data_IF_781490944177
#
_entry.id   IF_781490944177
#
_cell.length_a   1.000
_cell.length_b   1.000
_cell.length_c   1.000
_cell.angle_alpha   90.00
_cell.angle_beta   90.00
_cell.angle_gamma   90.00
#
_symmetry.space_group_name_H-M   'P 1'
#
loop_
_entity.id
_entity.type
_entity.pdbx_description
1 polymer ?
#
# COMPACT_ATOMS: atom_id res chain seq x y z
N UNK A 1 13.79 47.33 -9.28
CA UNK A 1 12.92 46.22 -9.23
C UNK A 1 13.35 44.96 -7.93
N UNK A 2 15.05 44.78 -8.37
CA UNK A 2 16.17 43.95 -7.25
C UNK A 2 16.15 44.60 -5.87
N UNK A 3 15.87 45.86 -5.81
CA UNK A 3 16.29 46.44 -4.11
C UNK A 3 14.70 46.16 -3.68
N UNK A 4 13.55 45.88 -4.02
CA UNK A 4 12.68 45.68 -2.94
C UNK A 4 12.60 44.29 -3.17
N UNK A 5 12.60 43.52 -4.03
CA UNK A 5 12.60 41.93 -3.37
C UNK A 5 13.63 41.56 -2.36
N UNK A 6 14.71 42.28 -2.40
CA UNK A 6 16.01 41.63 -1.49
C UNK A 6 15.29 42.48 0.57
N UNK A 7 14.73 43.92 0.44
CA UNK A 7 14.17 44.37 1.62
C UNK A 7 12.80 43.83 1.90
N UNK A 8 11.98 43.27 1.33
CA UNK A 8 10.62 42.34 1.06
C UNK A 8 11.20 40.88 2.12
N UNK A 9 12.51 40.34 1.36
CA UNK A 9 12.81 38.98 2.03
C UNK A 9 13.58 39.19 3.59
N UNK A 10 14.36 40.52 3.76
CA UNK A 10 15.09 40.92 4.95
C UNK A 10 13.86 41.40 5.91
N UNK A 11 12.71 41.72 5.68
CA UNK A 11 11.52 42.22 6.57
C UNK A 11 11.02 40.72 7.05
N UNK A 12 10.54 39.89 5.82
CA UNK A 12 10.17 38.55 6.17
C UNK A 12 11.00 37.50 7.41
N UNK A 13 12.26 37.90 7.02
CA UNK A 13 13.05 36.90 7.76
C UNK A 13 13.30 37.58 9.26
N UNK A 14 13.33 38.76 9.53
CA UNK A 14 13.12 39.73 10.60
C UNK A 14 11.57 39.54 11.31
N UNK A 15 10.86 39.68 10.56
CA UNK A 15 9.40 38.68 11.18
C UNK A 15 9.41 37.13 11.63
N UNK A 16 10.16 36.29 11.53
CA UNK A 16 9.95 35.15 11.04
C UNK A 16 11.49 35.04 12.44
N UNK A 17 11.98 35.66 12.28
CA UNK A 17 13.61 35.40 13.85
C UNK A 17 12.25 36.04 15.25
N UNK A 18 11.51 37.35 14.81
CA UNK A 18 11.23 38.21 16.32
C UNK A 18 9.87 37.18 16.53
N UNK A 19 9.42 36.27 15.19
CA UNK A 19 7.96 35.14 16.17
C UNK A 19 9.23 34.01 16.64
N UNK A 20 9.66 33.67 16.13
CA UNK A 20 10.34 32.63 16.50
C UNK A 20 11.64 32.82 17.71
N UNK A 21 12.13 34.12 18.63
CA UNK A 21 12.55 34.16 18.95
C UNK A 21 11.58 34.52 20.64
N UNK A 22 10.20 35.29 20.14
CA UNK A 22 9.02 35.00 20.81
C UNK A 22 8.95 34.27 22.12
N UNK A 23 8.93 34.89 23.21
CA UNK A 23 8.80 33.93 24.42
C UNK A 23 8.12 33.27 24.49
N UNK A 24 6.95 33.51 23.82
CA UNK A 24 5.35 32.82 23.71
C UNK A 24 5.65 31.78 22.74
N UNK A 25 6.16 32.16 21.99
CA UNK A 25 6.52 30.71 20.35
C UNK A 25 7.86 29.92 21.40
N UNK A 26 8.75 30.06 22.30
CA UNK A 26 9.87 29.12 22.55
C UNK A 26 8.95 28.31 24.10
N UNK A 27 7.97 29.28 24.26
CA UNK A 27 7.32 28.58 25.82
C UNK A 27 6.14 27.02 25.10
N UNK A 28 5.67 27.24 23.89
CA UNK A 28 4.69 26.68 23.09
C UNK A 28 5.49 25.41 22.29
N UNK A 29 6.95 26.20 21.85
CA UNK A 29 8.01 24.82 21.74
C UNK A 29 8.17 24.08 22.59
N UNK A 30 8.41 24.92 23.79
CA UNK A 30 9.20 24.10 24.89
C UNK A 30 7.51 23.26 25.62
N UNK A 31 6.41 23.45 25.59
CA UNK A 31 5.36 22.71 26.26
C UNK A 31 5.21 21.26 24.86
N UNK A 32 5.38 21.73 23.32
CA UNK A 32 5.09 20.77 22.42
C UNK A 32 6.36 19.76 22.42
N UNK A 33 7.32 20.13 22.69
CA UNK A 33 8.94 19.46 23.40
C UNK A 33 8.28 18.46 24.64
N UNK A 34 7.89 19.20 25.54
CA UNK A 34 7.30 18.45 27.07
C UNK A 34 6.82 17.09 26.32
N UNK A 35 5.88 17.79 25.57
CA UNK A 35 4.44 16.80 25.41
C UNK A 35 4.74 15.69 24.67
N UNK A 36 6.29 16.05 23.87
CA UNK A 36 6.83 14.95 22.76
C UNK A 36 7.47 14.09 23.80
N UNK A 37 8.14 14.87 24.64
CA UNK A 37 9.39 13.81 25.91
C UNK A 37 8.38 12.93 26.78
N UNK A 38 7.50 14.01 27.13
CA UNK A 38 6.44 13.18 28.15
C UNK A 38 5.78 12.04 27.61
N UNK A 39 5.43 12.03 26.08
CA UNK A 39 4.86 10.91 25.24
C UNK A 39 6.02 10.07 24.81
N UNK A 40 6.99 10.02 24.56
CA UNK A 40 8.13 8.92 24.25
C UNK A 40 8.70 8.42 25.80
N UNK A 41 8.48 9.64 26.88
CA UNK A 41 8.92 8.98 28.39
C UNK A 41 8.01 8.39 29.38
N UNK A 42 6.24 8.39 28.65
CA UNK A 42 5.21 7.40 28.98
C UNK A 42 5.88 5.96 28.49
N UNK A 43 6.41 5.07 29.96
CA UNK A 43 6.64 3.50 29.76
C UNK A 43 5.69 3.21 28.72
N UNK A 44 6.28 2.37 27.98
CA UNK A 44 5.53 1.89 27.22
C UNK A 44 4.65 0.77 27.79
N UNK A 45 3.62 0.24 26.83
CA UNK A 45 2.64 -0.27 27.64
C UNK A 45 3.45 -1.67 27.84
N UNK A 46 4.18 -2.18 26.73
CA UNK A 46 5.12 -3.43 27.02
C UNK A 46 6.06 -3.46 28.31
N UNK A 47 6.49 -1.68 28.21
CA UNK A 47 7.96 -2.13 29.39
C UNK A 47 7.10 -2.14 30.78
N UNK A 48 5.91 -1.49 31.09
CA UNK A 48 5.19 -1.56 32.60
C UNK A 48 4.86 -3.00 32.64
N UNK A 49 4.33 -3.65 31.80
CA UNK A 49 4.35 -5.07 31.84
C UNK A 49 5.44 -6.19 32.03
N UNK A 50 6.89 -5.59 31.48
CA UNK A 50 8.30 -6.27 31.44
C UNK A 50 8.51 -6.04 33.07
N UNK A 51 8.38 -4.46 33.55
CA UNK A 51 8.26 -4.11 35.14
C UNK A 51 7.96 -5.64 36.02
N UNK A 52 6.31 -6.27 35.93
CA UNK A 52 6.02 -6.28 36.69
C UNK A 52 6.35 -8.15 36.67
N UNK A 53 6.62 -8.39 35.37
CA UNK A 53 7.08 -9.78 35.19
C UNK A 53 8.09 -9.69 35.96
N UNK A 54 9.21 -8.79 36.12
CA UNK A 54 10.76 -8.59 36.63
C UNK A 54 10.19 -8.79 38.12
N UNK A 55 9.52 -8.30 38.58
CA UNK A 55 9.13 -8.36 40.19
C UNK A 55 8.57 -10.03 40.88
N UNK A 56 8.05 -10.41 39.37
CA UNK A 56 7.65 -11.44 40.10
C UNK A 56 9.01 -12.91 39.24
N UNK A 57 9.43 -12.59 38.77
CA UNK A 57 10.84 -13.44 38.20
C UNK A 57 11.81 -14.03 39.39
N UNK A 58 11.96 -14.90 39.77
CA UNK A 58 13.40 -15.63 40.66
C UNK A 58 14.63 -15.88 39.44
N UNK A 59 15.03 -14.68 38.39
CA UNK A 59 16.03 -14.86 37.42
C UNK A 59 15.73 -14.62 35.97
N UNK A 60 16.62 -14.90 35.38
CA UNK A 60 16.23 -14.59 33.90
C UNK A 60 15.63 -15.51 33.13
N UNK A 61 15.64 -16.52 33.46
CA UNK A 61 14.51 -17.89 32.74
C UNK A 61 13.47 -17.51 32.92
N UNK A 62 13.04 -17.51 34.14
CA UNK A 62 11.83 -17.72 34.49
C UNK A 62 11.26 -15.91 34.38
N UNK A 63 12.04 -15.09 34.07
CA UNK A 63 11.67 -13.84 33.69
C UNK A 63 11.27 -13.77 32.55
N UNK A 64 11.81 -14.44 31.23
CA UNK A 64 11.37 -14.87 29.91
C UNK A 64 10.28 -15.52 29.31
N UNK A 65 10.00 -16.24 30.53
CA UNK A 65 8.72 -17.31 30.65
C UNK A 65 7.64 -16.64 30.63
N UNK A 66 7.69 -16.06 31.74
CA UNK A 66 6.50 -14.90 31.72
C UNK A 66 6.04 -13.91 30.92
N UNK A 67 7.54 -13.26 30.71
CA UNK A 67 6.87 -12.15 29.61
C UNK A 67 6.75 -12.82 28.16
N UNK A 68 7.14 -13.95 28.29
CA UNK A 68 6.44 -14.88 27.05
C UNK A 68 5.11 -15.08 27.02
N UNK A 69 5.00 -15.39 28.12
CA UNK A 69 3.39 -15.78 28.23
C UNK A 69 2.15 -14.64 28.11
N UNK A 70 2.60 -13.19 28.86
CA UNK A 70 2.14 -12.29 28.19
C UNK A 70 2.48 -11.22 26.92
N UNK A 71 3.43 -12.04 25.99
CA UNK A 71 3.54 -11.87 24.67
C UNK A 71 2.25 -12.48 24.14
N UNK A 72 2.26 -13.98 24.21
CA UNK A 72 1.25 -14.84 23.95
C UNK A 72 -0.40 -14.29 24.33
N UNK A 73 -0.62 -14.13 24.91
CA UNK A 73 -1.77 -13.42 25.61
C UNK A 73 -2.16 -12.07 25.34
N UNK A 74 -1.16 -11.09 24.39
CA UNK A 74 -1.41 -9.82 23.52
C UNK A 74 -1.37 -10.35 22.27
N UNK A 75 -0.79 -11.41 21.37
CA UNK A 75 -1.10 -11.88 20.40
C UNK A 75 -2.48 -12.71 20.46
N UNK A 76 -2.70 -12.75 21.11
CA UNK A 76 -4.29 -13.35 20.90
C UNK A 76 -5.60 -12.47 21.26
N UNK A 77 -4.98 -11.35 21.80
CA UNK A 77 -5.71 -10.33 21.58
C UNK A 77 -5.76 -8.54 20.36
N UNK A 78 -5.08 -9.84 19.35
CA UNK A 78 -4.47 -8.79 18.15
C UNK A 78 -4.06 -7.49 18.56
N UNK A 79 -3.13 -7.53 19.62
CA UNK A 79 -2.20 -6.46 20.00
C UNK A 79 -1.23 -7.05 19.66
N UNK A 80 -0.44 -7.23 18.25
CA UNK A 80 0.50 -7.83 17.82
C UNK A 80 2.16 -6.53 18.21
N UNK A 81 1.53 -5.46 18.15
CA UNK A 81 2.86 -4.12 18.55
C UNK A 81 3.66 -4.47 20.11
N UNK A 82 2.40 -4.73 20.82
CA UNK A 82 2.91 -4.95 22.05
C UNK A 82 3.49 -5.99 22.41
N UNK A 83 3.03 -7.65 21.76
CA UNK A 83 3.34 -8.92 21.84
C UNK A 83 4.82 -9.33 21.05
N UNK A 84 5.56 -7.91 19.93
CA UNK A 84 6.46 -8.26 19.03
C UNK A 84 7.44 -7.28 19.99
N UNK A 85 7.55 -6.42 20.88
CA UNK A 85 8.38 -5.55 21.50
C UNK A 85 8.11 -6.40 22.65
N UNK A 86 7.10 -7.59 23.27
CA UNK A 86 7.79 -8.58 24.49
C UNK A 86 8.57 -9.70 24.02
N UNK A 87 8.10 -10.04 22.52
CA UNK A 87 9.28 -11.40 22.27
C UNK A 87 10.47 -10.61 22.08
N UNK A 88 10.83 -9.97 21.55
CA UNK A 88 12.14 -8.82 21.23
C UNK A 88 12.56 -8.90 23.25
N UNK A 89 11.92 -7.98 24.33
CA UNK A 89 12.46 -8.64 25.04
C UNK A 89 13.43 -9.93 25.68
N UNK A 90 12.39 -11.02 25.59
CA UNK A 90 12.45 -12.40 25.86
C UNK A 90 13.75 -12.81 25.18
N UNK A 91 14.17 -12.19 23.28
CA UNK A 91 15.28 -12.69 22.80
C UNK A 91 16.25 -11.93 23.40
N UNK A 92 16.19 -10.70 24.12
CA UNK A 92 17.52 -10.03 24.64
C UNK A 92 17.92 -11.11 25.98
N UNK A 93 16.95 -11.12 26.52
CA UNK A 93 17.19 -12.33 27.83
C UNK A 93 17.41 -13.88 27.80
N UNK A 94 17.26 -14.39 26.08
CA UNK A 94 17.75 -15.35 25.63
C UNK A 94 17.67 -15.26 24.60
N UNK A 95 18.70 -15.56 23.80
CA UNK A 95 18.63 -15.40 22.07
C UNK A 95 19.05 -16.76 21.37
N UNK A 96 18.84 -17.91 22.18
CA UNK A 96 19.64 -19.36 21.79
C UNK A 96 18.09 -20.08 21.81
N UNK A 97 16.95 -19.01 21.95
CA UNK A 97 15.39 -20.50 21.87
C UNK A 97 14.93 -19.60 20.34
N UNK A 98 14.91 -20.47 19.74
CA UNK A 98 13.83 -20.15 17.96
C UNK A 98 12.57 -20.14 18.96
N UNK A 99 11.54 -20.44 19.68
CA UNK A 99 10.25 -20.50 19.63
C UNK A 99 10.12 -18.72 19.75
N UNK A 100 11.17 -17.91 20.70
CA UNK A 100 10.89 -16.51 20.27
C UNK A 100 10.69 -15.66 19.10
N UNK A 101 11.75 -15.98 17.97
CA UNK A 101 11.90 -15.51 16.99
C UNK A 101 10.79 -16.02 15.87
N UNK A 102 10.23 -17.28 16.08
CA UNK A 102 9.24 -18.02 15.23
C UNK A 102 7.61 -17.09 15.79
N UNK A 103 7.35 -17.00 16.89
CA UNK A 103 6.18 -16.38 17.85
C UNK A 103 6.69 -14.70 17.53
N UNK A 104 8.05 -13.85 17.31
CA UNK A 104 7.78 -12.56 16.75
C UNK A 104 7.67 -12.30 15.61
N UNK A 105 8.27 -13.28 14.49
CA UNK A 105 7.84 -13.33 12.92
C UNK A 105 6.28 -14.06 13.12
N UNK A 106 5.60 -14.65 13.66
CA UNK A 106 3.95 -14.36 13.32
C UNK A 106 3.58 -13.11 13.89
N UNK A 107 4.07 -12.30 14.74
CA UNK A 107 3.44 -11.09 15.18
C UNK A 107 3.62 -10.11 13.59
N UNK A 108 5.10 -10.10 13.19
CA UNK A 108 5.24 -9.62 11.90
C UNK A 108 4.89 -9.85 10.86
N UNK A 109 4.34 -11.17 10.70
CA UNK A 109 3.28 -11.46 9.60
C UNK A 109 1.70 -11.07 9.87
N UNK A 110 1.39 -10.84 11.11
CA UNK A 110 0.09 -10.31 11.34
C UNK A 110 0.32 -8.50 11.38
N UNK A 111 1.25 -7.97 11.53
CA UNK A 111 1.47 -6.68 11.18
C UNK A 111 1.93 -6.42 9.67
N UNK A 112 1.98 -7.13 8.61
CA UNK A 112 2.83 -7.23 7.57
C UNK A 112 3.80 -6.60 7.22
N UNK A 113 4.65 -7.27 8.16
CA UNK A 113 6.04 -6.60 8.00
C UNK A 113 6.84 -7.73 7.75
N UNK A 114 6.68 -8.67 6.23
CA UNK A 114 7.12 -9.64 5.97
C UNK A 114 8.68 -9.77 6.08
N UNK A 115 9.58 -8.71 5.64
CA UNK A 115 10.60 -8.99 5.28
C UNK A 115 11.64 -9.08 7.17
N UNK A 116 10.38 -8.50 7.70
CA UNK A 116 11.01 -8.57 9.17
C UNK A 116 10.77 -10.42 10.00
N UNK A 117 9.33 -11.04 9.41
CA UNK A 117 8.79 -12.14 9.48
C UNK A 117 9.83 -12.92 9.12
N UNK A 118 10.19 -12.60 7.80
CA UNK A 118 11.28 -13.43 7.27
C UNK A 118 12.31 -13.86 7.88
N UNK A 119 13.54 -12.44 8.34
CA UNK A 119 14.61 -12.69 9.05
C UNK A 119 14.21 -13.09 10.16
N UNK A 120 13.24 -13.42 11.11
CA UNK A 120 12.76 -13.88 12.20
C UNK A 120 13.00 -15.37 12.07
N UNK A 121 12.19 -15.87 11.25
CA UNK A 121 11.52 -17.39 10.68
C UNK A 121 13.12 -17.95 10.33
N UNK A 122 13.73 -17.09 9.34
CA UNK A 122 15.16 -17.27 9.16
C UNK A 122 16.14 -18.00 10.39
N UNK A 123 15.84 -16.65 11.17
CA UNK A 123 16.56 -17.05 12.63
C UNK A 123 16.33 -18.35 13.23
N UNK A 124 14.96 -18.48 13.66
CA UNK A 124 14.41 -19.43 14.47
C UNK A 124 14.83 -21.03 13.50
N UNK A 125 15.14 -20.90 12.31
CA UNK A 125 15.39 -22.11 11.79
C UNK A 125 16.81 -22.48 11.75
N UNK A 126 17.44 -21.31 11.82
CA UNK A 126 19.73 -21.35 12.35
C UNK A 126 19.46 -22.00 14.23
N UNK A 127 19.04 -21.67 14.54
CA UNK A 127 18.92 -22.39 16.02
C UNK A 127 18.17 -23.29 16.03
N UNK A 128 17.15 -23.80 15.31
CA UNK A 128 16.05 -24.92 15.49
C UNK A 128 15.57 -25.34 13.76
N UNK A 129 16.53 -26.20 13.57
CA UNK A 129 16.03 -26.96 12.09
C UNK A 129 15.12 -27.67 12.21
N UNK A 130 14.81 -28.56 12.95
CA UNK A 130 13.58 -28.72 13.18
C UNK A 130 12.66 -28.78 13.82
N UNK A 131 12.28 -27.03 14.15
CA UNK A 131 10.91 -26.26 14.39
C UNK A 131 9.82 -25.66 13.15
N UNK A 132 9.06 -26.46 13.10
CA UNK A 132 8.12 -26.71 12.22
C UNK A 132 7.95 -25.45 12.13
N UNK A 133 6.91 -24.40 12.57
CA UNK A 133 6.39 -23.67 13.08
C UNK A 133 7.47 -22.56 12.13
N UNK A 134 8.55 -22.40 12.34
CA UNK A 134 9.42 -21.45 11.75
C UNK A 134 9.60 -21.97 10.09
N UNK A 135 9.18 -22.75 9.32
CA UNK A 135 9.36 -23.15 8.27
C UNK A 135 8.08 -22.24 7.58
N UNK A 136 6.59 -22.78 8.55
CA UNK A 136 5.63 -21.82 8.22
C UNK A 136 5.38 -20.77 8.02
N UNK A 137 6.11 -19.92 9.02
CA UNK A 137 6.26 -18.41 8.99
C UNK A 137 7.03 -17.68 7.89
N UNK A 138 8.13 -18.71 7.76
CA UNK A 138 8.79 -18.14 6.50
C UNK A 138 8.58 -18.62 5.19
N UNK A 139 7.67 -19.40 4.88
CA UNK A 139 7.02 -20.17 3.83
C UNK A 139 5.33 -18.82 3.48
N UNK A 140 5.26 -18.25 4.99
CA UNK A 140 4.16 -17.24 4.83
C UNK A 140 4.18 -15.56 4.49
N UNK A 141 5.47 -15.72 4.55
CA UNK A 141 6.15 -14.18 4.27
C UNK A 141 6.48 -14.53 2.96
N UNK A 142 7.20 -15.61 2.38
CA UNK A 142 7.34 -15.26 1.21
C UNK A 142 5.94 -15.39 -0.11
N UNK A 143 5.12 -15.91 0.80
CA UNK A 143 3.57 -16.01 -0.19
C UNK A 143 3.57 -14.70 -0.05
N UNK A 144 3.37 -13.80 0.72
CA UNK A 144 2.67 -12.77 0.75
C UNK A 144 4.07 -11.54 0.31
N UNK A 145 5.19 -11.98 0.28
CA UNK A 145 6.25 -11.16 -0.99
C UNK A 145 5.81 -11.75 -2.39
N UNK A 146 5.09 -12.37 -2.66
CA UNK A 146 5.43 -13.58 -3.73
C UNK A 146 6.27 -13.89 -4.26
N UNK A 147 7.13 -14.74 -3.55
CA UNK A 147 8.28 -15.54 -3.74
C UNK A 147 7.73 -16.90 -4.03
N UNK A 148 7.01 -17.56 -4.86
CA UNK A 148 5.86 -18.21 -4.53
C UNK A 148 6.95 -19.14 -4.64
N UNK A 149 7.84 -19.94 -5.04
CA UNK A 149 8.83 -20.87 -5.20
C UNK A 149 9.46 -21.52 -3.91
N UNK A 150 10.36 -19.78 -3.13
CA UNK A 150 10.65 -20.32 -2.21
C UNK A 150 9.76 -20.69 -0.83
N UNK A 151 8.35 -19.99 -1.41
CA UNK A 151 7.21 -20.61 -0.24
C UNK A 151 6.89 -21.96 -0.66
N UNK A 152 7.07 -22.57 -1.96
CA UNK A 152 6.17 -23.69 -1.98
C UNK A 152 7.36 -24.70 -1.50
N UNK A 153 8.70 -24.43 -1.65
CA UNK A 153 10.19 -24.99 -1.04
C UNK A 153 9.94 -25.30 1.11
N UNK A 154 9.12 -24.37 1.39
CA UNK A 154 9.23 -24.46 2.72
C UNK A 154 7.47 -25.39 2.82
N UNK A 155 6.49 -24.84 2.87
CA UNK A 155 5.84 -25.29 2.80
C UNK A 155 5.56 -27.16 2.59
N UNK A 156 6.03 -27.88 1.62
CA UNK A 156 7.11 -29.04 0.95
C UNK A 156 7.41 -29.62 2.25
N UNK A 157 8.16 -28.37 3.11
CA UNK A 157 9.46 -29.18 3.98
C UNK A 157 8.19 -29.31 5.58
N UNK A 158 7.73 -28.26 5.41
CA UNK A 158 6.11 -28.61 6.60
C UNK A 158 5.21 -29.91 6.41
N UNK A 159 4.92 -30.00 5.40
CA UNK A 159 4.04 -31.17 4.80
C UNK A 159 4.33 -32.60 5.90
N UNK A 160 6.28 -32.59 5.02
CA UNK A 160 7.01 -33.83 5.14
C UNK A 160 7.36 -33.95 6.89
N UNK A 161 7.11 -32.84 7.65
CA UNK A 161 7.44 -32.75 9.08
C UNK A 161 5.83 -32.98 9.69
N UNK A 162 5.43 -33.00 9.26
CA UNK A 162 3.99 -32.69 9.29
C UNK A 162 2.83 -33.42 8.52
N UNK A 163 2.51 -34.65 8.42
CA UNK A 163 1.68 -35.53 7.23
C UNK A 163 0.39 -35.50 7.54
N UNK A 164 0.16 -35.12 8.87
CA UNK A 164 -1.41 -35.54 9.48
C UNK A 164 -1.75 -34.11 9.47
N UNK A 165 -1.25 -32.58 9.33
CA UNK A 165 -1.65 -31.68 9.33
C UNK A 165 -2.52 -31.01 7.64
N UNK A 166 -3.82 -30.87 8.16
CA UNK A 166 -4.44 -30.70 6.40
C UNK A 166 -3.94 -29.00 6.49
N UNK A 167 -3.86 -28.14 7.23
CA UNK A 167 -3.76 -26.94 6.57
C UNK A 167 -2.25 -26.93 6.17
N UNK A 168 -1.17 -27.77 6.61
CA UNK A 168 0.18 -27.51 6.05
C UNK A 168 0.07 -28.37 4.44
N UNK A 169 -0.95 -29.51 4.07
CA UNK A 169 -1.07 -30.01 3.28
C UNK A 169 -2.34 -28.72 2.18
N UNK A 170 -2.88 -28.37 2.81
CA UNK A 170 -3.64 -27.22 2.09
C UNK A 170 -2.99 -25.92 1.20
N UNK A 171 -1.92 -25.43 2.36
CA UNK A 171 -0.85 -24.16 1.64
C UNK A 171 -0.22 -24.84 1.03
N UNK A 172 0.70 -25.70 0.77
CA UNK A 172 1.17 -26.55 -0.33
C UNK A 172 0.16 -26.83 -1.51
N UNK A 173 -0.46 -26.99 -1.45
CA UNK A 173 -1.36 -27.23 -2.73
C UNK A 173 -1.92 -26.33 -3.59
N UNK A 174 -2.20 -24.91 -2.28
CA UNK A 174 -2.31 -23.86 -3.00
C UNK A 174 -1.52 -22.99 -3.10
N UNK A 175 0.10 -23.14 -2.57
CA UNK A 175 1.26 -22.52 -3.30
C UNK A 175 1.73 -23.09 -4.72
N UNK A 176 1.11 -24.54 -4.74
CA UNK A 176 1.74 -25.39 -6.00
C UNK A 176 1.06 -24.71 -7.26
N UNK A 177 -0.54 -24.41 -6.88
CA UNK A 177 -1.48 -24.46 -8.40
C UNK A 177 -1.14 -22.83 -8.63
N UNK A 178 -0.27 -21.65 -7.84
CA UNK A 178 0.28 -20.45 -8.08
C UNK A 178 1.25 -20.93 -8.75
N UNK A 179 2.39 -21.23 -8.21
CA UNK A 179 3.40 -21.78 -9.27
C UNK A 179 3.84 -22.53 -10.63
N UNK A 180 2.47 -23.63 -11.04
CA UNK A 180 2.10 -24.22 -12.08
C UNK A 180 1.29 -22.79 -12.30
N UNK A 181 0.15 -22.01 -11.99
CA UNK A 181 -0.12 -21.17 -13.13
C UNK A 181 0.44 -20.47 -13.76
N UNK A 182 1.79 -19.67 -12.85
CA UNK A 182 2.79 -18.90 -12.98
C UNK A 182 3.81 -19.14 -14.31
N UNK A 183 4.39 -20.46 -13.53
CA UNK A 183 5.10 -21.29 -15.01
C UNK A 183 4.59 -21.39 -16.37
N UNK A 184 3.15 -21.96 -16.28
CA UNK A 184 2.56 -22.02 -17.53
C UNK A 184 2.09 -20.27 -18.31
N UNK A 185 2.05 -19.69 -17.23
CA UNK A 185 1.54 -18.23 -18.19
C UNK A 185 2.93 -17.34 -18.56
N UNK A 186 3.85 -17.44 -17.97
CA UNK A 186 5.79 -17.50 -18.20
C UNK A 186 5.68 -18.03 -19.98
N UNK A 187 5.66 -19.22 -19.67
CA UNK A 187 5.78 -20.74 -21.01
C UNK A 187 4.76 -20.32 -22.21
N UNK A 188 3.77 -19.76 -22.19
CA UNK A 188 2.78 -19.13 -23.49
C UNK A 188 3.22 -17.81 -23.24
N UNK A 189 3.60 -16.91 -22.50
CA UNK A 189 4.33 -15.40 -22.67
C UNK A 189 5.23 -15.63 -23.70
N UNK A 190 5.06 -15.77 -25.22
CA UNK A 190 5.48 -15.53 -26.33
C UNK A 190 6.15 -13.86 -26.44
N UNK A 191 7.31 -13.84 -26.83
CA UNK A 191 8.39 -12.54 -26.67
C UNK A 191 6.75 -11.46 -27.24
N UNK A 192 6.39 -10.74 -26.46
CA UNK A 192 5.32 -9.65 -26.14
C UNK A 192 4.57 -10.12 -27.87
N UNK A 193 3.64 -10.29 -27.82
CA UNK A 193 2.30 -9.51 -28.59
C UNK A 193 2.38 -8.27 -28.13
N UNK A 194 3.01 -6.86 -29.01
CA UNK A 194 2.80 -6.14 -28.83
C UNK A 194 1.40 -4.91 -28.91
N UNK A 195 0.38 -6.24 -29.24
CA UNK A 195 -1.14 -6.15 -29.38
C UNK A 195 -1.26 -5.41 -27.82
N UNK A 196 -2.12 -4.52 -27.86
CA UNK A 196 -2.51 -3.73 -26.67
C UNK A 196 -3.86 -4.62 -26.17
N UNK A 197 -4.23 -4.83 -25.22
CA UNK A 197 -5.45 -4.81 -24.83
C UNK A 197 -7.13 -4.07 -25.99
N UNK A 198 -6.38 -3.16 -25.21
CA UNK A 198 -7.20 -1.87 -25.91
C UNK A 198 -7.64 -1.94 -26.97
N UNK A 199 -6.62 -2.12 -27.90
CA UNK A 199 -6.58 -2.28 -29.57
C UNK A 199 -7.91 -3.36 -29.53
N UNK A 200 -8.41 -4.47 -29.09
CA UNK A 200 -8.79 -5.40 -29.16
C UNK A 200 -10.72 -5.08 -28.67
N UNK A 201 -10.76 -4.07 -28.39
CA UNK A 201 -11.88 -3.74 -27.55
C UNK A 201 -12.92 -3.08 -28.40
N UNK A 202 -14.04 -3.50 -28.51
CA UNK A 202 -15.18 -3.12 -29.59
C UNK A 202 -15.80 -2.48 -28.63
N UNK A 203 -16.48 -1.36 -28.15
CA UNK A 203 -17.39 -0.81 -27.93
C UNK A 203 -18.66 -0.81 -28.52
N UNK A 204 -19.55 -1.98 -27.77
CA UNK A 204 -21.47 -2.02 -28.01
C UNK A 204 -21.74 -0.45 -27.64
N UNK A 205 -22.76 -0.33 -28.97
CA UNK A 205 -23.79 0.97 -28.52
C UNK A 205 -24.52 0.61 -27.68
N UNK A 206 -24.93 -0.68 -27.76
CA UNK A 206 -26.33 -1.63 -26.58
C UNK A 206 -26.08 -0.93 -25.62
N UNK A 207 -27.51 -0.31 -25.23
CA UNK A 207 -27.42 -0.32 -23.54
C UNK A 207 -28.65 -0.59 -23.23
N UNK A 208 -29.02 -1.20 -22.24
CA UNK A 208 -30.55 -1.97 -21.75
C UNK A 208 -31.25 -0.47 -21.42
N UNK A 209 -32.72 -1.09 -21.67
CA UNK A 209 -33.71 0.41 -21.53
C UNK A 209 -33.85 0.25 -19.94
N UNK A 210 -33.56 -0.73 -19.32
CA UNK A 210 -33.56 -0.64 -18.09
C UNK A 210 -32.50 -0.22 -17.15
N UNK A 211 -31.20 0.26 -18.06
CA UNK A 211 -29.99 0.88 -17.10
C UNK A 211 -30.32 2.42 -16.66
N UNK A 212 -30.65 2.73 -15.60
CA UNK A 212 -30.95 4.14 -15.29
C UNK A 212 -29.44 4.82 -14.63
N UNK A 213 -28.45 4.14 -14.93
CA UNK A 213 -27.15 3.93 -13.77
C UNK A 213 -26.61 6.00 -14.99
N UNK A 214 -25.53 6.17 -14.67
CA UNK A 214 -24.40 6.97 -15.19
C UNK A 214 -24.59 6.77 -16.87
N UNK A 215 -24.56 7.84 -17.49
CA UNK A 215 -24.07 7.46 -19.06
C UNK A 215 -23.20 8.47 -19.13
N UNK A 216 -22.27 8.21 -20.19
CA UNK A 216 -21.09 8.90 -20.41
C UNK A 216 -21.07 8.84 -22.14
N UNK A 217 -22.06 9.81 -22.37
CA UNK A 217 -22.69 10.14 -24.09
C UNK A 217 -21.49 11.52 -24.85
N UNK A 218 -21.09 12.40 -23.47
CA UNK A 218 -20.27 13.36 -23.74
C UNK A 218 -18.79 13.27 -22.96
N UNK A 219 -18.27 14.45 -22.64
CA UNK A 219 -16.95 14.19 -21.95
C UNK A 219 -17.37 13.94 -20.45
N UNK A 220 -16.91 13.21 -19.21
CA UNK A 220 -16.83 13.31 -18.11
C UNK A 220 -17.24 14.94 -17.33
N UNK A 221 -18.11 14.99 -16.76
CA UNK A 221 -18.44 16.06 -16.13
C UNK A 221 -18.10 15.70 -14.88
N UNK A 222 -18.77 16.80 -14.15
CA UNK A 222 -19.05 16.88 -12.41
C UNK A 222 -20.74 16.34 -11.75
N UNK A 223 -21.21 16.43 -12.69
CA UNK A 223 -22.90 16.02 -12.49
C UNK A 223 -22.80 14.25 -12.92
N UNK A 224 -22.00 14.06 -14.04
CA UNK A 224 -21.29 12.38 -14.44
C UNK A 224 -21.10 11.79 -12.88
N UNK A 225 -19.69 12.98 -12.43
CA UNK A 225 -19.50 12.11 -11.04
C UNK A 225 -19.76 11.84 -10.06
N UNK A 226 -20.86 12.79 -9.67
CA UNK A 226 -21.80 12.91 -8.45
C UNK A 226 -23.05 11.65 -8.88
N UNK A 227 -23.32 11.36 -9.98
CA UNK A 227 -24.54 10.52 -10.46
C UNK A 227 -23.90 8.67 -10.34
N UNK A 228 -22.31 8.90 -10.62
CA UNK A 228 -21.44 7.82 -10.68
C UNK A 228 -21.73 7.10 -9.08
N UNK A 229 -20.74 8.58 -8.31
CA UNK A 229 -20.65 8.33 -6.71
C UNK A 229 -22.15 7.34 -6.26
N UNK A 230 -22.96 7.80 -6.67
CA UNK A 230 -24.47 8.18 -5.57
C UNK A 230 -24.73 6.08 -6.16
N UNK A 231 -24.24 6.03 -7.35
CA UNK A 231 -24.91 4.57 -8.26
C UNK A 231 -23.87 3.83 -7.58
N UNK A 232 -22.82 4.01 -7.05
CA UNK A 232 -22.07 3.29 -5.90
C UNK A 232 -22.40 2.93 -5.00
N UNK A 233 -22.86 4.39 -4.11
CA UNK A 233 -23.24 3.88 -2.95
C UNK A 233 -24.42 3.22 -3.02
N UNK A 234 -25.09 3.44 -3.67
CA UNK A 234 -26.17 2.39 -3.83
C UNK A 234 -26.25 0.87 -4.48
N UNK A 235 -24.75 0.27 -4.27
CA UNK A 235 -24.21 -0.55 -4.84
C UNK A 235 -24.74 -1.10 -6.19
N UNK A 236 -24.89 -0.54 -6.99
CA UNK A 236 -25.28 -0.31 -8.45
C UNK A 236 -23.78 -0.37 -9.16
N UNK A 237 -23.92 -1.05 -10.39
CA UNK A 237 -22.52 -1.10 -11.16
C UNK A 237 -22.77 -0.12 -12.28
N UNK A 238 -21.80 0.69 -12.71
CA UNK A 238 -21.24 1.20 -14.03
C UNK A 238 -21.72 0.29 -15.21
N UNK A 239 -22.38 0.60 -16.26
CA UNK A 239 -22.60 0.02 -17.35
C UNK A 239 -21.66 -0.50 -17.89
N UNK A 240 -21.48 -1.45 -18.43
CA UNK A 240 -20.11 -1.94 -19.03
C UNK A 240 -19.18 -1.24 -20.49
N UNK A 241 -20.08 -0.78 -21.16
CA UNK A 241 -20.08 0.52 -21.98
C UNK A 241 -19.02 1.33 -21.89
N UNK A 242 -19.82 2.43 -20.47
CA UNK A 242 -18.85 3.36 -20.19
C UNK A 242 -17.67 3.21 -19.33
N UNK A 243 -17.85 1.92 -18.77
CA UNK A 243 -16.25 1.29 -17.92
C UNK A 243 -15.39 1.40 -19.18
N UNK A 244 -15.29 0.63 -19.85
CA UNK A 244 -14.97 0.73 -20.87
C UNK A 244 -14.44 1.70 -21.89
N UNK A 245 -15.42 2.89 -21.74
CA UNK A 245 -14.84 4.39 -22.31
C UNK A 245 -13.87 4.77 -21.53
N UNK A 246 -14.44 5.30 -19.99
CA UNK A 246 -13.10 5.80 -18.77
C UNK A 246 -12.19 4.83 -18.87
N UNK A 247 -12.57 3.65 -19.00
CA UNK A 247 -10.57 2.81 -19.17
C UNK A 247 -9.74 3.31 -20.35
N UNK A 248 -10.68 3.48 -21.39
CA UNK A 248 -9.55 3.54 -23.03
C UNK A 248 -9.10 5.25 -23.10
N UNK A 249 -10.24 5.93 -22.48
CA UNK A 249 -9.61 7.59 -21.89
C UNK A 249 -8.78 7.81 -20.99
N UNK A 250 -8.60 6.86 -20.27
CA UNK A 250 -7.45 7.77 -19.13
C UNK A 250 -6.42 6.68 -19.37
N UNK A 251 -6.35 5.66 -20.01
CA UNK A 251 -5.14 5.05 -20.87
C UNK A 251 -4.57 5.91 -21.72
N UNK A 252 -5.24 6.22 -22.50
CA UNK A 252 -4.63 7.25 -23.56
C UNK A 252 -3.79 8.14 -23.10
N UNK A 253 -4.52 8.99 -21.56
CA UNK A 253 -4.25 10.09 -21.02
C UNK A 253 -2.85 10.01 -20.21
N UNK A 254 -2.76 8.60 -19.68
CA UNK A 254 -1.70 8.32 -18.24
C UNK A 254 -0.57 7.61 -19.26
N UNK A 255 -0.86 7.18 -20.63
CA UNK A 255 0.21 6.92 -21.55
C UNK A 255 1.38 8.42 -21.92
N UNK A 256 0.41 9.04 -21.83
CA UNK A 256 1.35 10.31 -21.94
C UNK A 256 2.67 11.24 -20.75
N UNK A 257 2.12 11.02 -19.96
CA UNK A 257 2.65 11.39 -18.40
C UNK A 257 4.11 10.94 -18.13
N UNK A 258 5.23 11.65 -17.90
CA UNK A 258 6.20 11.16 -17.28
C UNK A 258 6.50 10.16 -15.78
N UNK A 259 7.32 9.18 -16.24
CA UNK A 259 7.14 8.36 -14.69
C UNK A 259 7.22 9.21 -13.53
N UNK A 260 7.83 10.48 -13.43
CA UNK A 260 8.00 11.54 -12.53
C UNK A 260 7.25 12.52 -12.63
N UNK A 261 5.95 13.03 -12.02
CA UNK A 261 5.27 13.97 -12.94
C UNK A 261 5.14 15.17 -11.89
N UNK A 262 6.21 16.44 -12.35
CA UNK A 262 6.00 17.74 -10.81
C UNK A 262 4.40 18.36 -11.29
N UNK A 263 4.50 18.82 -9.97
CA UNK A 263 3.01 19.00 -9.24
C UNK A 263 3.63 21.01 -8.96
N UNK A 264 2.61 22.07 -9.38
CA UNK A 264 2.83 23.37 -9.02
C UNK A 264 1.95 23.73 -8.34
N UNK A 265 1.77 24.15 -7.13
CA UNK A 265 0.89 24.69 -6.19
C UNK A 265 0.72 25.84 -5.85
N UNK A 266 -0.04 26.94 -6.02
CA UNK A 266 0.38 28.15 -5.53
C UNK A 266 0.33 28.61 -4.27
N UNK A 267 1.62 29.98 -4.35
CA UNK A 267 1.08 30.01 -3.01
C UNK A 267 0.00 30.42 -1.91
N UNK A 268 -0.17 29.71 -0.98
CA UNK A 268 -1.55 29.73 0.32
C UNK A 268 -2.54 29.31 -0.76
N UNK A 269 -2.20 27.67 -1.30
CA UNK A 269 -3.66 26.84 -1.97
C UNK A 269 -2.88 26.24 -1.23
N UNK A 270 -4.33 25.26 -0.96
CA UNK A 270 -4.55 23.90 -0.30
C UNK A 270 -4.23 23.07 -1.75
N UNK A 271 -3.39 21.79 -0.95
CA UNK A 271 -3.06 20.66 -1.45
C UNK A 271 -3.56 19.52 -0.82
N UNK A 272 -4.13 18.29 -1.36
CA UNK A 272 -4.62 17.02 -0.10
C UNK A 272 -3.82 16.07 -0.90
N UNK A 273 -2.68 15.61 0.14
CA UNK A 273 -2.44 13.84 -0.13
C UNK A 273 -3.27 12.64 0.66
N UNK A 274 -3.78 12.26 -0.46
CA UNK A 274 -3.80 10.61 0.45
C UNK A 274 -3.23 9.65 0.62
N UNK A 275 -2.93 8.74 1.12
CA UNK A 275 -2.28 7.30 1.07
C UNK A 275 -3.11 6.55 0.65
N UNK A 276 -3.20 4.98 0.68
CA UNK A 276 -3.53 3.82 1.03
C UNK A 276 -5.79 3.79 0.79
N UNK A 277 -6.34 3.54 0.08
CA UNK A 277 -7.63 3.47 -0.27
C UNK A 277 -8.31 1.85 -0.21
N UNK A 278 -7.59 1.00 -1.23
CA UNK A 278 -7.46 -0.39 -0.66
C UNK A 278 -9.00 -0.89 -1.10
N UNK A 279 -9.72 -0.21 -1.89
CA UNK A 279 -10.88 -0.55 -2.28
C UNK A 279 -12.18 -0.27 -0.99
N UNK A 280 -11.77 0.64 -0.07
CA UNK A 280 -12.62 1.39 1.02
C UNK A 280 -13.46 2.64 0.18
N UNK A 281 -14.49 1.96 -0.49
CA UNK A 281 -15.17 3.12 -1.00
C UNK A 281 -15.81 4.20 -0.55
N UNK A 282 -16.51 3.67 0.61
CA UNK A 282 -17.40 4.39 0.94
C UNK A 282 -16.17 5.05 1.94
N UNK A 283 -15.29 4.92 2.68
CA UNK A 283 -13.93 5.86 3.34
C UNK A 283 -13.56 6.97 1.68
N UNK A 284 -13.74 6.48 1.00
CA UNK A 284 -13.46 7.62 0.00
C UNK A 284 -14.04 8.42 0.03
N UNK A 285 -15.34 7.99 -0.08
CA UNK A 285 -16.76 9.21 -0.04
C UNK A 285 -16.68 10.26 1.16
N UNK A 286 -16.14 9.32 2.32
CA UNK A 286 -16.21 10.29 3.45
C UNK A 286 -14.97 11.32 3.55
N UNK A 287 -13.94 10.94 2.67
CA UNK A 287 -12.84 12.05 2.55
C UNK A 287 -13.08 12.96 1.68
N UNK A 288 -13.91 12.90 0.79
CA UNK A 288 -14.81 13.87 -0.21
C UNK A 288 -15.71 14.53 0.67
N UNK A 289 -16.36 14.01 1.75
CA UNK A 289 -17.46 15.13 2.45
C UNK A 289 -16.95 16.02 2.93
N UNK A 290 -15.88 15.31 3.89
CA UNK A 290 -15.42 15.92 5.14
C UNK A 290 -14.12 17.14 4.37
N UNK A 291 -13.32 16.84 3.44
CA UNK A 291 -12.74 17.49 2.55
C UNK A 291 -13.10 18.30 1.79
N UNK A 292 -13.92 18.10 0.98
CA UNK A 292 -14.48 18.42 -0.30
C UNK A 292 -14.38 17.53 -1.37
N UNK A 293 -15.00 17.91 -2.42
CA UNK A 293 -15.15 17.15 -3.61
C UNK A 293 -13.39 17.75 -4.41
N UNK A 294 -12.95 16.73 -5.45
CA UNK A 294 -12.14 17.34 -5.78
C UNK A 294 -12.47 18.03 -6.69
N UNK A 295 -11.44 19.75 -7.52
CA UNK A 295 -11.81 20.59 -8.04
C UNK A 295 -10.43 21.24 -8.38
N UNK A 296 -10.31 22.24 -9.42
CA UNK A 296 -9.65 23.02 -9.30
C UNK A 296 -9.09 23.81 -7.77
N UNK A 297 -9.77 24.32 -7.12
CA UNK A 297 -9.82 25.01 -5.96
C UNK A 297 -9.41 23.58 -4.48
N UNK A 298 -9.10 22.79 -4.81
CA UNK A 298 -9.12 21.66 -4.00
C UNK A 298 -8.57 20.27 -4.57
N UNK A 299 -7.07 20.49 -5.01
CA UNK A 299 -6.95 19.38 -5.64
C UNK A 299 -6.10 18.07 -4.96
N UNK A 300 -5.87 16.63 -4.72
CA UNK A 300 -5.56 15.56 -4.96
C UNK A 300 -4.47 15.01 -5.55
N UNK A 301 -3.65 14.37 -4.27
CA UNK A 301 -3.21 13.57 -5.13
C UNK A 301 -3.16 11.78 -4.31
N UNK A 302 -3.86 11.27 -4.62
CA UNK A 302 -3.70 9.66 -4.17
C UNK A 302 -2.51 8.87 -4.83
N UNK A 303 -1.43 8.05 -3.66
CA UNK A 303 -0.98 8.40 -3.49
C UNK A 303 -0.28 6.34 -3.47
N UNK A 304 -1.12 5.61 -4.75
CA UNK A 304 -1.59 4.24 -5.45
C UNK A 304 -2.13 3.40 -3.76
N UNK A 305 -1.82 2.63 -4.22
CA UNK A 305 -2.73 1.26 -3.13
C UNK A 305 -4.65 1.55 -3.25
N UNK A 306 -4.97 2.08 -4.51
CA UNK A 306 -6.75 2.44 -4.83
C UNK A 306 -7.25 0.81 -4.52
N UNK A 307 -6.83 -0.31 -4.73
CA UNK A 307 -7.48 -1.56 -5.29
C UNK A 307 -6.66 -2.83 -4.43
N UNK A 308 -7.35 -3.83 -4.01
CA UNK A 308 -7.38 -5.03 -3.39
C UNK A 308 -7.82 -4.74 -1.83
N UNK A 309 -7.42 -5.61 -0.87
CA UNK A 309 -8.04 -6.00 0.07
C UNK A 309 -9.58 -5.75 0.49
N UNK A 310 -9.88 -4.26 0.08
CA UNK A 310 -11.43 -3.76 0.62
C UNK A 310 -11.98 -4.72 -1.02
N UNK A 311 -13.67 -4.35 -0.77
CA UNK A 311 -14.64 -5.63 -1.68
C UNK A 311 -15.06 -4.73 -2.49
N UNK A 312 -14.84 -3.40 -2.43
CA UNK A 312 -15.11 -2.43 -3.33
C UNK A 312 -14.77 -1.45 -4.05
N UNK A 313 -13.15 -2.00 -4.78
CA UNK A 313 -12.35 -1.45 -5.42
C UNK A 313 -12.74 -1.19 -6.75
N UNK A 314 -13.60 -1.82 -7.46
CA UNK A 314 -14.10 -1.81 -8.67
C UNK A 314 -14.70 0.04 -8.85
N UNK A 315 -15.33 0.57 -7.62
CA UNK A 315 -16.22 2.01 -7.38
C UNK A 315 -15.03 2.60 -7.13
N UNK A 316 -14.15 2.19 -6.21
CA UNK A 316 -12.99 3.55 -5.97
C UNK A 316 -12.03 3.77 -6.75
N UNK A 317 -11.43 2.78 -7.88
CA UNK A 317 -10.69 3.01 -9.27
C UNK A 317 -11.75 3.52 -10.11
N UNK A 318 -13.06 3.28 -10.63
CA UNK A 318 -13.78 4.19 -11.59
C UNK A 318 -14.12 5.50 -11.09
N UNK A 319 -14.39 5.87 -9.57
CA UNK A 319 -14.25 6.95 -9.30
C UNK A 319 -13.03 7.90 -9.47
N UNK A 320 -11.76 7.58 -8.56
CA UNK A 320 -10.72 8.38 -9.42
C UNK A 320 -10.29 8.38 -10.74
N UNK A 321 -10.17 7.39 -11.59
CA UNK A 321 -9.90 7.82 -12.62
C UNK A 321 -10.84 8.68 -13.47
N UNK A 322 -12.35 8.41 -12.90
CA UNK A 322 -13.45 10.02 -13.15
C UNK A 322 -12.88 10.92 -13.00
N UNK A 323 -12.28 11.32 -11.63
CA UNK A 323 -11.74 12.55 -11.29
C UNK A 323 -10.79 12.99 -12.21
N UNK A 324 -9.68 12.04 -12.22
CA UNK A 324 -8.32 12.04 -13.07
C UNK A 324 -8.40 12.35 -14.32
N UNK A 325 -9.84 12.04 -14.81
CA UNK A 325 -10.38 12.69 -16.57
C UNK A 325 -10.76 14.38 -16.34
N UNK A 326 -11.60 14.45 -15.38
CA UNK A 326 -12.37 15.17 -14.98
C UNK A 326 -11.33 16.61 -14.75
N UNK A 327 -10.56 16.57 -14.23
CA UNK A 327 -9.89 17.16 -13.46
C UNK A 327 -7.62 16.96 -13.63
N UNK A 328 -7.68 16.48 -15.04
CA UNK A 328 -6.16 16.61 -15.32
C UNK A 328 -5.41 17.17 -14.70
N UNK A 329 -5.06 18.32 -14.47
CA UNK A 329 -4.36 19.19 -13.71
C UNK A 329 -4.19 19.58 -12.47
N UNK A 330 -4.96 18.95 -11.17
CA UNK A 330 -5.61 18.99 -10.33
C UNK A 330 -5.75 17.60 -9.31
N UNK A 331 -6.18 16.66 -10.19
CA UNK A 331 -6.21 15.21 -9.49
C UNK A 331 -4.92 14.57 -10.07
N UNK A 332 -4.07 13.91 -8.90
CA UNK A 332 -3.23 13.14 -9.28
C UNK A 332 -3.37 11.52 -8.81
N UNK A 333 -2.44 10.71 -9.34
CA UNK A 333 -2.36 9.31 -9.15
C UNK A 333 -1.50 8.36 -9.07
N UNK A 334 -0.38 8.17 -7.92
CA UNK A 334 1.04 7.47 -7.95
C UNK A 334 0.44 6.02 -8.23
N UNK A 335 1.13 4.77 -8.42
CA UNK A 335 1.19 3.90 -8.79
C UNK A 335 1.88 3.18 -7.48
N UNK A 336 0.74 2.68 -6.65
CA UNK A 336 1.23 1.56 -5.50
C UNK A 336 1.65 0.14 -5.99
N UNK A 337 2.21 -0.80 -4.96
CA UNK A 337 2.22 -1.69 -5.45
C UNK A 337 1.04 -3.09 -5.36
N UNK A 338 -0.10 -2.56 -4.98
CA UNK A 338 -1.99 -3.09 -5.50
C UNK A 338 -2.04 -2.53 -6.47
N UNK A 339 -0.85 -2.29 -7.22
CA UNK A 339 -1.13 -1.64 -9.24
C UNK A 339 -0.61 -2.79 -9.46
N UNK A 340 -0.60 -4.01 -9.48
CA UNK A 340 0.11 -4.84 -10.02
C UNK A 340 -0.76 -6.09 -10.01
N UNK A 341 -0.24 -6.82 -11.22
CA UNK A 341 -0.65 -8.43 -11.80
C UNK A 341 -0.65 -9.04 -10.69
N UNK A 342 0.10 -9.42 -9.99
CA UNK A 342 0.43 -10.39 -8.63
C UNK A 342 0.12 -9.85 -7.38
N UNK A 343 -0.33 -8.35 -7.09
CA UNK A 343 -1.01 -8.37 -6.09
C UNK A 343 -2.61 -8.56 -6.05
N UNK A 344 -2.84 -8.19 -7.85
CA UNK A 344 -4.21 -7.91 -7.90
C UNK A 344 -5.12 -9.79 -8.05
N UNK A 345 -4.22 -10.88 -8.70
CA UNK A 345 -4.54 -12.06 -8.52
C UNK A 345 -4.53 -12.37 -6.78
N UNK A 346 -4.13 -12.09 -6.42
CA UNK A 346 -3.57 -12.53 -4.63
C UNK A 346 -4.59 -11.78 -3.69
N UNK A 347 -4.77 -10.40 -3.84
CA UNK A 347 -5.98 -9.92 -3.49
C UNK A 347 -7.04 -9.18 -3.17
N UNK A 348 -7.54 -9.28 -4.31
CA UNK A 348 -9.23 -9.90 -4.82
C UNK A 348 -9.59 -9.28 -5.67
N UNK A 349 -8.59 -7.75 -6.36
CA UNK A 349 -9.25 -6.76 -7.31
C UNK A 349 -9.47 -7.31 -8.96
N UNK A 350 -8.44 -8.83 -9.00
CA UNK A 350 -8.74 -9.40 -10.16
C UNK A 350 -10.04 -10.29 -9.97
N UNK A 351 -10.36 -10.69 -9.20
CA UNK A 351 -11.58 -11.36 -8.97
C UNK A 351 -13.07 -10.50 -8.76
N UNK A 352 -12.72 -9.54 -8.71
CA UNK A 352 -13.22 -8.43 -8.31
C UNK A 352 -14.41 -7.94 -9.43
N UNK A 353 -13.05 -7.13 -10.30
CA UNK A 353 -13.19 -6.89 -11.91
C UNK A 353 -14.24 -8.17 -12.58
N UNK A 354 -13.80 -9.47 -12.40
CA UNK A 354 -14.15 -10.51 -13.34
C UNK A 354 -15.22 -11.03 -12.89
N UNK A 355 -16.15 -10.34 -11.32
CA UNK A 355 -17.26 -10.71 -11.10
C UNK A 355 -18.06 -9.56 -11.42
N UNK A 356 -17.83 -8.66 -11.68
CA UNK A 356 -18.55 -7.15 -11.21
C UNK A 356 -18.94 -6.84 -13.29
N UNK A 357 -17.53 -7.52 -14.19
CA UNK A 357 -17.46 -7.16 -15.24
C UNK A 357 -17.00 -8.61 -16.33
N UNK A 358 -15.88 -8.73 -16.44
CA UNK A 358 -15.16 -9.76 -17.05
C UNK A 358 -13.45 -9.80 -17.35
N UNK A 359 -13.28 -10.92 -17.57
CA UNK A 359 -11.86 -11.25 -17.90
C UNK A 359 -10.47 -9.90 -18.82
N UNK A 360 -11.52 -9.73 -20.12
CA UNK A 360 -11.01 -8.85 -20.72
C UNK A 360 -11.03 -7.19 -20.03
N UNK A 361 -11.79 -6.57 -18.96
CA UNK A 361 -11.28 -6.00 -18.43
C UNK A 361 -10.50 -5.85 -17.45
N UNK A 362 -10.07 -6.98 -16.45
CA UNK A 362 -9.24 -6.93 -15.74
C UNK A 362 -7.86 -6.86 -16.41
N UNK A 363 -7.77 -7.49 -17.58
CA UNK A 363 -6.34 -7.09 -18.08
C UNK A 363 -6.38 -6.32 -19.13
N UNK A 364 -6.93 -5.31 -18.98
CA UNK A 364 -7.05 -3.95 -19.48
C UNK A 364 -6.74 -3.05 -18.33
N UNK A 365 -7.37 -3.40 -16.96
CA UNK A 365 -6.91 -2.94 -15.79
C UNK A 365 -5.31 -3.32 -15.46
N UNK A 366 -4.72 -4.20 -15.16
CA UNK A 366 -3.47 -4.17 -15.67
C UNK A 366 -2.31 -3.61 -16.58
N UNK A 367 -3.07 -3.66 -17.72
CA UNK A 367 -2.35 -2.75 -18.59
C UNK A 367 -2.60 -1.09 -18.16
N UNK A 368 -3.54 -0.55 -18.14
CA UNK A 368 -3.59 0.97 -17.96
C UNK A 368 -2.50 0.91 -16.15
N UNK A 369 -2.83 0.36 -15.16
CA UNK A 369 -2.20 0.11 -14.32
C UNK A 369 -0.65 0.06 -14.81
N UNK A 370 0.51 -0.43 -15.37
CA UNK A 370 1.42 0.45 -15.71
C UNK A 370 2.04 1.21 -16.28
N UNK A 371 0.85 2.00 -16.70
CA UNK A 371 1.32 3.91 -17.39
C UNK A 371 0.61 4.37 -15.91
N UNK A 372 0.54 4.52 -15.00
CA UNK A 372 0.11 5.21 -13.55
C UNK A 372 1.94 5.72 -13.34
N UNK A 373 2.18 6.98 -13.24
CA UNK A 373 3.45 7.56 -12.89
C UNK A 373 3.99 6.79 -11.33
N UNK A 374 5.02 7.24 -11.27
CA UNK A 374 5.47 6.60 -10.69
C UNK A 374 6.04 7.11 -9.05
N UNK A 375 5.75 8.43 -8.98
CA UNK A 375 6.27 9.61 -7.92
C UNK A 375 5.59 11.09 -8.65
N UNK A 376 5.91 11.71 -7.31
CA UNK A 376 5.24 13.19 -7.66
C UNK A 376 6.03 14.02 -7.05
N UNK A 377 6.57 15.70 -7.53
CA UNK A 377 7.42 16.39 -6.79
C UNK A 377 6.74 17.91 -6.60
N UNK A 378 6.38 17.73 -5.81
CA UNK A 378 5.54 19.08 -5.27
C UNK A 378 6.18 20.11 -5.42
N UNK A 379 6.28 21.70 -5.89
CA UNK A 379 6.98 22.63 -5.78
C UNK A 379 8.39 22.34 -5.66
N UNK A 380 9.01 21.49 -6.48
CA UNK A 380 10.65 21.21 -6.38
C UNK A 380 11.06 20.98 -4.89
N UNK A 381 10.14 20.74 -3.78
CA UNK A 381 10.98 20.43 -2.77
C UNK A 381 9.94 19.07 -1.77
N UNK A 382 8.38 18.97 -2.38
CA UNK A 382 8.30 17.70 -1.61
C UNK A 382 8.38 16.40 -2.71
N UNK A 383 8.97 15.76 -2.16
CA UNK A 383 9.15 14.21 -3.04
C UNK A 383 8.18 13.47 -2.18
N UNK A 384 7.33 12.55 -3.31
CA UNK A 384 5.94 11.71 -2.83
C UNK A 384 6.05 11.31 -3.75
N UNK A 385 6.00 9.46 -3.13
CA UNK A 385 5.72 8.10 -3.28
C UNK A 385 5.31 7.23 -2.64
N UNK A 386 4.82 6.00 -3.19
CA UNK A 386 4.04 5.36 -2.41
C UNK A 386 4.66 4.25 -1.00
N UNK A 387 6.00 3.92 -1.70
CA UNK A 387 6.90 2.95 -1.39
C UNK A 387 7.82 3.94 -0.08
N UNK A 388 9.55 4.19 -0.61
CA UNK A 388 10.02 4.81 -0.25
C UNK A 388 11.42 5.12 -1.01
N UNK A 389 12.19 5.22 -0.75
CA UNK A 389 13.58 5.72 -0.93
C UNK A 389 14.00 3.89 -1.55
N UNK A 390 15.00 4.86 -2.57
CA UNK A 390 15.91 3.75 -3.24
C UNK A 390 17.11 2.85 -1.91
N UNK A 391 17.35 1.30 -2.91
CA UNK A 391 18.73 0.80 -2.26
C UNK A 391 19.88 1.01 -2.36
N UNK A 392 20.17 2.02 -3.56
CA UNK A 392 20.90 2.51 -3.78
C UNK A 392 21.28 4.11 -4.09
N UNK A 393 22.57 4.54 -2.96
CA UNK A 393 22.36 6.01 -3.18
C UNK A 393 22.66 6.78 -4.19
N UNK A 394 22.57 8.00 -4.81
CA UNK A 394 22.65 8.83 -5.84
C UNK A 394 21.50 8.84 -7.02
N UNK A 395 20.32 7.96 -6.52
CA UNK A 395 19.23 8.04 -7.16
C UNK A 395 18.90 9.62 -7.26
N UNK A 396 18.73 9.88 -8.56
CA UNK A 396 17.93 11.00 -9.06
C UNK A 396 16.69 11.50 -9.48
N UNK A 397 16.01 12.32 -9.39
CA UNK A 397 14.37 12.91 -9.93
C UNK A 397 14.61 12.20 -11.61
N UNK A 398 16.03 12.79 -12.34
CA UNK A 398 15.74 12.66 -13.55
C UNK A 398 16.49 11.07 -14.15
N UNK A 399 16.86 10.38 -12.84
CA UNK A 399 17.08 8.83 -13.12
C UNK A 399 15.50 8.01 -12.99
N UNK A 400 14.57 8.84 -12.48
CA UNK A 400 13.18 8.65 -12.15
C UNK A 400 12.44 8.58 -13.50
N UNK A 401 12.52 9.81 -13.83
CA UNK A 401 11.68 10.47 -14.77
C UNK A 401 12.09 9.24 -15.90
N UNK A 402 13.12 8.88 -16.15
CA UNK A 402 13.67 8.30 -17.64
C UNK A 402 13.17 6.70 -16.79
N UNK A 403 12.37 6.30 -16.23
CA UNK A 403 11.53 4.76 -15.61
C UNK A 403 11.13 4.42 -16.82
N UNK A 404 11.15 3.31 -17.94
CA UNK A 404 10.52 2.56 -18.21
C UNK A 404 9.29 2.16 -17.54
N UNK A 405 7.99 2.76 -16.76
CA UNK A 405 7.40 2.06 -16.15
C UNK A 405 6.01 0.96 -16.94
N UNK A 406 5.92 1.14 -18.09
CA UNK A 406 5.08 0.37 -18.40
C UNK A 406 5.35 -1.31 -18.45
N UNK A 407 5.54 -2.12 -17.34
CA UNK A 407 5.65 -3.01 -16.84
C UNK A 407 5.43 -3.07 -15.20
N UNK A 408 5.33 -4.68 -15.49
CA UNK A 408 4.87 -4.89 -13.80
C UNK A 408 6.95 -4.68 -13.03
N UNK A 409 6.07 -4.53 -11.50
CA UNK A 409 7.32 -4.10 -10.88
C UNK A 409 8.69 -4.98 -11.04
N UNK A 410 9.48 -4.80 -10.98
CA UNK A 410 11.06 -6.27 -11.16
C UNK A 410 11.14 -6.11 -9.54
N UNK A 411 12.36 -7.46 -9.09
CA UNK A 411 12.16 -7.92 -8.09
C UNK A 411 13.44 -7.15 -7.48
N UNK A 412 14.41 -6.12 -8.47
CA UNK A 412 15.21 -5.08 -7.83
C UNK A 412 15.15 -3.74 -8.80
N UNK A 413 15.41 -2.36 -7.96
CA UNK A 413 15.66 -1.42 -9.00
C UNK A 413 14.95 0.13 -8.67
N UNK A 414 14.41 0.59 -8.97
CA UNK A 414 13.79 2.16 -8.94
C UNK A 414 12.05 1.81 -8.56
N UNK A 415 11.49 0.75 -9.28
CA UNK A 415 10.03 0.59 -9.48
C UNK A 415 9.78 -0.88 -8.58
#
# INVERSE_FOLDING_TARGET
MENSARRDAAEAIEAVESVTSSREFQDSMAKIIEERINNNYATSKADRIIEECSLAANGEKELAALIKEKANEFFKEDQYDIAAELYTKCILLDSSLALYYGNRSFAYLKKELYGLALSDANKAIELDPTYVKAYYRRASANMALSKFNLALADYDRVRKMSPTNKDAQNKYQECNKIVRRLAFEKAISSDHSTTSVADSIKLDDYVETTYFGPRLDGEINMEFMKKLIQTFKDQQKLHIKYAYKILLLVREYLIKLPSLVDIKVPPKHKFTICGDIHGQFYDLCNIFEINGLPSEQNPYLFNGDFVDRGSFSVEAIFTLFGFKLLLPNHFYMSRGNHESDVMNKMYGFEGEVKSKYNTKMAELFTEIFNYLPLCHVINERIFVCHGGLFQEDGVTLDRIRKVNRNRQPPDEGIM
#
